data_IF_042088644506
#
_entry.id   IF_042088644506
#
_cell.length_a   1.000
_cell.length_b   1.000
_cell.length_c   1.000
_cell.angle_alpha   90.00
_cell.angle_beta   90.00
_cell.angle_gamma   90.00
#
_symmetry.space_group_name_H-M   'P 1'
#
loop_
_entity.id
_entity.type
_entity.pdbx_description
1 polymer ?
#
# COMPACT_ATOMS: atom_id res chain seq x y z
N UNK A 1 1.51 -11.85 9.56
CA UNK A 1 2.49 -11.23 9.32
C UNK A 1 3.89 -11.58 10.21
N UNK A 2 3.48 -11.86 11.89
CA UNK A 2 4.42 -13.55 12.21
C UNK A 2 4.85 -14.17 11.55
N UNK A 3 4.27 -14.44 10.74
CA UNK A 3 5.13 -15.92 9.69
C UNK A 3 5.68 -15.48 8.56
N UNK A 4 5.50 -14.42 7.74
CA UNK A 4 6.37 -13.60 7.21
C UNK A 4 7.63 -13.22 7.56
N UNK A 5 7.71 -12.32 8.73
CA UNK A 5 8.75 -12.64 9.43
C UNK A 5 9.61 -13.49 9.91
N UNK A 6 8.50 -14.49 10.43
CA UNK A 6 9.62 -15.88 10.79
C UNK A 6 10.13 -16.88 9.54
N UNK A 7 9.86 -16.32 8.28
CA UNK A 7 10.09 -17.06 7.29
C UNK A 7 11.29 -16.23 6.41
N UNK A 8 11.39 -15.51 6.96
CA UNK A 8 12.43 -14.59 6.45
C UNK A 8 11.96 -13.85 4.73
N UNK A 9 10.96 -13.37 4.57
CA UNK A 9 9.91 -12.60 3.65
C UNK A 9 10.89 -11.21 3.51
N UNK A 10 11.30 -11.10 2.32
CA UNK A 10 11.48 -9.71 1.80
C UNK A 10 9.87 -8.91 1.40
N UNK A 11 9.84 -7.78 1.90
CA UNK A 11 8.72 -7.57 1.72
C UNK A 11 8.77 -5.89 0.66
N UNK A 12 8.83 -6.04 -0.51
CA UNK A 12 8.46 -5.17 -1.78
C UNK A 12 8.21 -4.36 -1.35
N UNK A 13 8.61 -3.02 -1.62
CA UNK A 13 8.02 -1.69 -1.72
C UNK A 13 7.60 -1.79 -3.53
N UNK A 14 6.71 -0.80 -4.07
CA UNK A 14 5.95 -0.85 -5.71
C UNK A 14 7.65 -0.49 -6.00
N UNK A 15 8.44 0.71 -5.76
CA UNK A 15 9.38 0.36 -6.72
C UNK A 15 10.28 -0.67 -7.02
N UNK A 16 10.36 -1.30 -5.85
CA UNK A 16 11.36 -2.63 -6.66
C UNK A 16 10.72 -3.81 -6.74
N UNK A 17 8.85 -3.64 -6.60
CA UNK A 17 8.51 -4.55 -7.67
C UNK A 17 8.33 -4.21 -9.15
N UNK A 18 8.18 -3.38 -9.65
CA UNK A 18 8.48 -2.81 -10.78
C UNK A 18 9.72 -3.15 -11.16
N UNK A 19 10.99 -2.64 -10.27
CA UNK A 19 12.08 -3.52 -11.27
C UNK A 19 12.25 -4.68 -11.34
N UNK A 20 11.69 -5.56 -10.41
CA UNK A 20 11.48 -7.26 -10.52
C UNK A 20 10.69 -7.63 -11.71
N UNK A 21 9.71 -6.96 -11.72
CA UNK A 21 8.45 -7.51 -12.76
C UNK A 21 9.14 -6.85 -14.29
N UNK A 22 9.32 -5.99 -14.01
CA UNK A 22 9.64 -5.41 -15.54
C UNK A 22 10.99 -4.87 -16.28
N UNK A 23 12.21 -5.24 -15.24
CA UNK A 23 13.63 -5.13 -15.37
C UNK A 23 14.27 -6.45 -15.31
N UNK A 24 13.33 -7.46 -14.69
CA UNK A 24 13.97 -8.70 -14.23
C UNK A 24 15.53 -8.34 -13.05
N UNK A 25 15.23 -7.21 -12.09
CA UNK A 25 16.42 -6.80 -11.58
C UNK A 25 16.23 -7.57 -10.02
N UNK A 26 15.98 -8.90 -9.61
CA UNK A 26 15.52 -9.47 -8.58
C UNK A 26 16.66 -9.25 -7.36
N UNK A 27 16.39 -8.97 -6.52
CA UNK A 27 17.14 -8.22 -5.11
C UNK A 27 17.90 -10.01 -4.96
N UNK A 28 19.41 -10.15 -4.83
CA UNK A 28 20.02 -11.61 -4.50
C UNK A 28 19.80 -11.73 -3.27
N UNK A 29 20.03 -10.81 -2.53
CA UNK A 29 20.27 -10.89 -0.80
C UNK A 29 18.89 -11.78 -0.01
N UNK A 30 17.98 -11.69 -0.92
CA UNK A 30 16.76 -12.37 -0.55
C UNK A 30 15.63 -13.56 -1.29
N UNK A 31 15.61 -14.75 -1.11
CA UNK A 31 15.23 -16.10 -1.27
C UNK A 31 13.85 -15.59 -1.78
N UNK A 32 12.90 -15.05 -0.79
CA UNK A 32 11.41 -15.00 -0.56
C UNK A 32 11.34 -13.84 -0.98
N UNK A 33 10.91 -13.32 -1.99
CA UNK A 33 10.34 -11.88 -2.03
C UNK A 33 8.13 -12.15 -1.69
N UNK A 34 7.62 -10.66 -1.10
CA UNK A 34 6.00 -10.53 -1.09
C UNK A 34 6.16 -9.60 -1.35
N UNK A 35 4.67 -8.91 -1.95
CA UNK A 35 4.32 -7.58 -1.77
C UNK A 35 3.07 -7.56 -1.23
N UNK A 36 3.11 -7.25 0.24
CA UNK A 36 1.96 -7.10 1.15
C UNK A 36 1.32 -5.64 0.56
N UNK A 37 -0.12 -5.84 0.04
CA UNK A 37 -0.83 -4.64 -0.15
C UNK A 37 -2.27 -4.65 0.88
N UNK A 38 -2.77 -3.51 0.91
CA UNK A 38 -4.13 -2.91 1.60
C UNK A 38 -4.95 -1.75 0.60
N UNK A 39 -6.50 -2.18 0.24
CA UNK A 39 -6.98 -1.50 -0.37
C UNK A 39 -7.76 -0.24 0.15
N UNK A 40 -8.29 0.62 -0.31
CA UNK A 40 -9.31 1.52 0.30
C UNK A 40 -8.94 2.61 1.32
N UNK A 41 -7.53 2.29 2.10
CA UNK A 41 -7.29 3.49 3.19
C UNK A 41 -8.43 3.47 4.46
N UNK A 42 -8.43 2.10 5.35
CA UNK A 42 -9.52 2.01 6.35
C UNK A 42 -8.85 2.80 7.84
N UNK A 43 -9.22 2.96 8.37
CA UNK A 43 -8.72 3.76 10.17
C UNK A 43 -8.19 2.31 10.72
N UNK A 44 -8.38 1.46 10.07
CA UNK A 44 -8.22 0.02 10.33
C UNK A 44 -6.43 0.21 10.52
N UNK A 45 -6.14 0.53 9.61
CA UNK A 45 -4.27 0.72 8.34
C UNK A 45 -3.85 0.83 9.56
N UNK A 46 -3.97 2.14 10.42
CA UNK A 46 -3.36 2.58 11.18
C UNK A 46 -3.64 2.31 12.06
N UNK A 47 -4.40 1.88 13.18
CA UNK A 47 -4.96 1.59 14.40
C UNK A 47 -3.83 0.55 14.66
N UNK A 48 -4.50 -0.80 13.73
CA UNK A 48 -3.84 -2.21 13.76
C UNK A 48 -3.02 -2.63 13.21
N UNK A 49 -3.07 -2.23 11.67
CA UNK A 49 -1.99 -2.76 10.58
C UNK A 49 -0.49 -2.19 11.02
N UNK A 50 -0.42 -0.77 11.68
CA UNK A 50 0.70 0.07 11.32
C UNK A 50 1.71 -0.20 12.72
N UNK A 51 1.18 -0.48 13.67
CA UNK A 51 2.03 -1.24 14.69
C UNK A 51 2.32 -2.45 14.55
N UNK A 52 2.09 -3.14 13.83
CA UNK A 52 2.16 -4.58 13.93
C UNK A 52 3.34 -4.82 12.41
N UNK A 53 3.04 -3.77 11.62
CA UNK A 53 4.23 -3.36 10.37
C UNK A 53 5.26 -3.49 11.06
N UNK A 54 5.24 -2.30 12.00
CA UNK A 54 6.84 -2.24 12.83
C UNK A 54 7.09 -2.95 13.73
N UNK A 55 6.43 -3.76 14.06
CA UNK A 55 6.87 -5.12 15.30
C UNK A 55 7.41 -6.35 14.31
N UNK A 56 6.99 -6.57 12.95
CA UNK A 56 7.46 -7.46 12.42
C UNK A 56 8.30 -6.95 11.37
N UNK A 57 8.75 -6.03 11.01
CA UNK A 57 9.71 -5.48 10.07
C UNK A 57 9.39 -5.43 8.81
N UNK A 58 7.91 -4.88 8.49
CA UNK A 58 7.26 -5.56 7.68
C UNK A 58 6.41 -4.43 6.92
N UNK A 59 7.53 -3.84 5.32
CA UNK A 59 6.84 -2.96 4.74
C UNK A 59 5.62 -3.39 3.55
N UNK A 60 4.33 -2.65 3.70
CA UNK A 60 3.15 -2.81 3.02
C UNK A 60 2.46 -1.66 2.12
N UNK A 61 2.14 -1.41 1.04
CA UNK A 61 1.39 -0.44 0.36
C UNK A 61 -0.37 -0.41 0.51
N UNK A 62 -0.47 1.05 0.39
CA UNK A 62 -1.61 0.96 1.01
C UNK A 62 -2.41 1.76 -0.36
N UNK A 63 -3.39 1.29 -1.11
CA UNK A 63 -3.97 2.15 -2.23
C UNK A 63 -5.00 3.10 -1.33
N UNK A 64 -5.22 4.39 -1.45
CA UNK A 64 -6.02 5.22 -0.87
C UNK A 64 -7.12 5.86 -1.76
N UNK A 65 -8.08 5.56 -1.85
CA UNK A 65 -9.46 6.76 -2.32
C UNK A 65 -9.28 7.89 -2.02
N UNK A 66 -8.92 8.75 -2.80
CA UNK A 66 -8.62 9.75 -2.28
C UNK A 66 -9.57 11.01 -1.77
N UNK A 67 -10.67 11.25 -2.31
CA UNK A 67 -12.19 12.26 -1.68
C UNK A 67 -12.26 11.16 -0.28
N UNK A 68 -11.73 9.94 0.08
CA UNK A 68 -12.30 9.69 1.43
C UNK A 68 -11.35 9.71 2.91
N UNK A 69 -9.93 10.40 2.17
CA UNK A 69 -9.64 11.18 3.78
C UNK A 69 -9.97 11.90 4.12
N UNK A 70 -9.60 11.66 5.75
CA UNK A 70 -10.44 12.64 6.60
C UNK A 70 -11.82 12.43 7.10
N UNK A 71 -12.41 11.31 6.34
CA UNK A 71 -13.69 10.67 6.49
C UNK A 71 -14.00 9.91 7.66
N UNK A 72 -15.21 9.85 8.56
CA UNK A 72 -15.07 8.80 9.34
C UNK A 72 -15.08 7.43 9.05
N UNK A 73 -13.99 6.83 9.37
CA UNK A 73 -13.68 5.37 9.36
C UNK A 73 -12.58 5.34 8.66
N UNK A 74 -11.76 6.48 7.98
CA UNK A 74 -10.70 6.18 7.01
C UNK A 74 -9.44 6.86 7.77
N UNK A 75 -8.56 6.65 6.72
CA UNK A 75 -7.44 7.55 7.17
C UNK A 75 -7.38 8.52 7.11
N UNK A 76 -7.20 9.28 8.49
CA UNK A 76 -6.94 11.14 8.22
C UNK A 76 -5.30 11.24 7.31
N UNK A 77 -5.32 12.71 6.52
CA UNK A 77 -4.21 13.41 6.23
C UNK A 77 -2.98 13.30 6.93
N UNK A 78 -2.99 13.44 8.26
CA UNK A 78 -1.75 13.16 9.61
C UNK A 78 -1.68 12.10 9.44
N UNK A 79 -2.15 11.09 9.31
CA UNK A 79 -1.51 9.27 10.02
C UNK A 79 -1.00 8.58 8.55
N UNK A 80 -1.67 8.97 7.39
CA UNK A 80 -1.27 9.13 6.24
C UNK A 80 0.21 9.81 5.70
N UNK A 81 0.57 11.18 6.47
CA UNK A 81 1.56 11.65 6.31
C UNK A 81 2.75 11.07 7.33
N UNK A 82 2.09 10.39 8.17
CA UNK A 82 3.11 10.02 9.44
C UNK A 82 3.78 8.55 8.39
N UNK A 83 2.34 7.72 8.35
CA UNK A 83 3.00 6.42 8.23
C UNK A 83 4.42 6.26 6.89
N UNK A 84 3.69 7.47 6.08
CA UNK A 84 4.52 7.76 4.51
C UNK A 84 6.22 7.92 4.48
N UNK A 85 6.36 8.72 6.26
CA UNK A 85 7.39 9.28 6.54
C UNK A 85 8.05 7.94 7.17
N UNK A 86 7.48 7.07 7.34
CA UNK A 86 8.17 6.26 7.96
C UNK A 86 8.59 4.60 7.04
N UNK A 87 9.22 4.09 6.65
CA UNK A 87 9.80 2.97 5.96
C UNK A 87 8.82 2.11 6.08
N UNK A 88 7.46 1.79 6.90
CA UNK A 88 7.31 0.96 6.57
C UNK A 88 5.67 0.55 5.80
N UNK A 89 5.33 1.94 5.35
CA UNK A 89 4.37 2.42 4.17
C UNK A 89 4.66 3.37 3.46
N UNK A 90 4.41 2.66 1.87
CA UNK A 90 3.92 3.26 0.71
C UNK A 90 2.66 3.39 0.65
N UNK A 91 2.15 5.01 -0.05
CA UNK A 91 0.87 4.77 -0.70
C UNK A 91 0.72 4.90 -2.05
N UNK A 92 -0.10 4.59 -3.02
CA UNK A 92 -0.42 4.85 -4.25
C UNK A 92 -2.05 4.62 -4.26
N UNK A 93 -2.71 5.05 -5.56
CA UNK A 93 -3.77 5.79 -5.87
C UNK A 93 -5.07 4.32 -5.90
N UNK A 94 -5.73 4.66 -5.02
CA UNK A 94 -7.13 3.54 -5.21
C UNK A 94 -8.24 4.58 -5.94
N UNK A 95 -8.16 5.12 -7.35
CA UNK A 95 -8.94 6.17 -7.59
C UNK A 95 -9.30 7.18 -6.49
N UNK A 96 -9.92 8.50 -7.20
CA UNK A 96 -10.49 9.03 -6.62
C UNK A 96 -11.81 9.22 -5.75
N UNK A 97 -12.78 8.50 -6.13
CA UNK A 97 -14.22 8.19 -5.72
C UNK A 97 -14.45 6.84 -5.68
N UNK A 98 -13.68 5.99 -6.03
CA UNK A 98 -13.96 3.96 -5.78
C UNK A 98 -14.97 3.94 -7.10
N UNK A 99 -15.23 4.26 -8.00
CA UNK A 99 -16.01 3.93 -8.81
C UNK A 99 -15.94 2.86 -9.89
N UNK A 100 -16.88 2.05 -10.49
CA UNK A 100 -15.77 1.10 -10.98
C UNK A 100 -16.08 1.53 -12.66
N UNK A 101 -14.14 1.66 -12.70
CA UNK A 101 -13.92 2.06 -13.94
C UNK A 101 -14.33 1.57 -15.20
N UNK A 102 -14.44 0.16 -15.30
CA UNK A 102 -14.91 -0.18 -16.30
C UNK A 102 -16.45 -0.12 -16.86
N UNK A 103 -17.46 0.86 -16.18
CA UNK A 103 -18.53 1.45 -16.57
C UNK A 103 -18.41 2.69 -16.86
N UNK A 104 -17.08 3.59 -16.26
CA UNK A 104 -17.06 4.73 -17.10
C UNK A 104 -16.63 5.10 -18.24
N UNK A 105 -17.05 5.97 -19.13
CA UNK A 105 -16.31 6.26 -20.19
C UNK A 105 -14.68 6.78 -20.30
N UNK A 106 -14.04 6.85 -20.86
CA UNK A 106 -12.23 7.44 -20.76
C UNK A 106 -12.36 8.73 -20.56
N UNK A 107 -13.17 9.57 -20.20
CA UNK A 107 -13.20 11.13 -20.08
C UNK A 107 -13.11 10.85 -18.16
N UNK A 108 -14.48 9.56 -17.77
CA UNK A 108 -14.19 9.24 -15.98
C UNK A 108 -13.25 8.83 -15.66
N UNK A 109 -13.01 7.52 -16.20
CA UNK A 109 -11.27 6.60 -15.95
C UNK A 109 -10.20 7.68 -15.86
N UNK A 110 -10.25 8.91 -16.76
CA UNK A 110 -8.83 9.68 -16.39
C UNK A 110 -9.14 10.35 -15.38
N UNK A 111 -10.73 11.18 -14.70
CA UNK A 111 -10.80 11.62 -14.06
C UNK A 111 -10.12 10.94 -12.39
N UNK A 112 -10.51 9.73 -12.27
CA UNK A 112 -10.59 9.00 -10.96
C UNK A 112 -9.08 8.58 -10.69
N UNK A 113 -8.17 8.60 -11.65
CA UNK A 113 -7.12 7.67 -11.91
C UNK A 113 -6.00 8.67 -11.74
#
# INVERSE_FOLDING_TARGET
MKYLHEQDYYTVTPAEAYKILAQNKVPKKHKKLVMVTFDDGYENNYTAAYPLLKKYHIHATIGLITSKVDTQGMLTLKQVKEMKKSKWVSFVSHTQNHQELNRLDEAGQREEM
#
